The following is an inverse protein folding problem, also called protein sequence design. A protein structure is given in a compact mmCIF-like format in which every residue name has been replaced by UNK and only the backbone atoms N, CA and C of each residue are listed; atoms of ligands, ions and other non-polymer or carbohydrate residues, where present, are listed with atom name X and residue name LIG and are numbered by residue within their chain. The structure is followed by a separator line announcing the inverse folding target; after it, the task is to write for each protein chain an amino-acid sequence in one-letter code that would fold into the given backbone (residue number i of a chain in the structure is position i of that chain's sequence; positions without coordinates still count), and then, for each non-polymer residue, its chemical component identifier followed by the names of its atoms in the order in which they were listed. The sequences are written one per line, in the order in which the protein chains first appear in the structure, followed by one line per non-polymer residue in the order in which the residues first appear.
data_IF_298746445964
#
_entry.id   IF_298746445964
#
_cell.length_a   1.000
_cell.length_b   1.000
_cell.length_c   1.000
_cell.angle_alpha   90.00
_cell.angle_beta   90.00
_cell.angle_gamma   90.00
#
_symmetry.space_group_name_H-M   'P 1'
#
loop_
_entity.id
_entity.type
_entity.pdbx_description
1 polymer ?
#
# COMPACT_ATOMS: atom_id res chain seq x y z
N UNK A 1 3.63 24.96 36.31
CA UNK A 1 3.83 23.39 35.90
C UNK A 1 4.82 23.13 35.21
N UNK A 2 5.93 23.25 35.54
CA UNK A 2 7.34 22.39 34.57
C UNK A 2 6.52 21.44 33.79
N UNK A 3 7.21 21.40 32.63
CA UNK A 3 6.47 20.47 31.45
C UNK A 3 8.03 19.57 31.24
N UNK A 4 8.11 18.10 31.98
CA UNK A 4 9.13 17.46 31.64
C UNK A 4 9.03 16.41 30.87
N UNK A 5 10.06 17.04 29.71
CA UNK A 5 10.47 16.77 28.68
C UNK A 5 10.60 15.08 28.86
N UNK A 6 10.01 14.71 27.90
CA UNK A 6 10.12 12.83 27.75
C UNK A 6 11.43 12.72 26.88
N UNK A 7 12.19 11.85 27.67
CA UNK A 7 13.43 11.58 27.45
C UNK A 7 13.18 11.00 25.91
N UNK A 8 13.75 11.55 24.73
CA UNK A 8 13.96 10.94 23.38
C UNK A 8 14.50 9.50 23.56
N UNK A 9 13.70 8.11 23.49
CA UNK A 9 14.19 7.21 23.23
C UNK A 9 14.88 6.59 22.12
N UNK A 10 16.43 6.72 22.36
CA UNK A 10 17.25 6.05 21.14
C UNK A 10 17.09 4.66 20.90
N UNK A 11 16.09 5.00 19.81
CA UNK A 11 15.61 3.71 19.07
C UNK A 11 17.14 3.21 18.42
N UNK A 12 17.30 2.07 18.73
CA UNK A 12 17.84 0.87 18.47
C UNK A 12 18.53 1.46 17.37
N UNK A 13 19.46 1.06 16.81
CA UNK A 13 19.80 1.57 15.14
C UNK A 13 18.66 0.76 14.39
N UNK A 14 17.64 1.32 13.80
CA UNK A 14 16.62 0.68 12.89
C UNK A 14 17.64 0.76 11.92
N UNK A 15 17.40 -0.37 10.81
CA UNK A 15 18.38 -0.41 9.34
C UNK A 15 17.72 0.67 8.28
N UNK A 16 18.19 0.77 7.70
CA UNK A 16 18.01 2.04 6.27
C UNK A 16 17.58 0.91 5.12
N UNK A 17 16.75 1.67 4.16
CA UNK A 17 16.33 1.02 3.04
C UNK A 17 17.62 0.86 2.51
N UNK A 18 17.96 -0.46 1.58
CA UNK A 18 19.33 0.02 0.72
C UNK A 18 19.62 0.93 -0.18
N UNK A 19 20.46 0.89 -0.66
CA UNK A 19 21.08 2.06 -1.51
C UNK A 19 21.79 1.17 -2.77
N UNK A 20 21.34 1.38 -4.00
CA UNK A 20 21.90 0.66 -5.08
C UNK A 20 22.95 0.97 -5.81
N UNK A 21 23.74 0.16 -6.56
CA UNK A 21 24.54 0.76 -7.17
C UNK A 21 24.66 0.74 -8.45
N UNK A 22 23.34 -0.07 -9.03
CA UNK A 22 22.99 0.18 -10.95
C UNK A 22 21.67 -0.13 -10.39
N UNK A 23 21.09 1.14 -11.74
CA UNK A 23 19.73 1.03 -12.14
C UNK A 23 18.99 -0.91 -12.20
N UNK A 24 19.73 -1.67 -12.61
CA UNK A 24 19.63 -3.13 -12.33
C UNK A 24 19.13 -3.17 -11.45
N UNK A 25 20.02 -3.49 -10.59
CA UNK A 25 19.84 -3.60 -8.69
C UNK A 25 18.92 -3.44 -8.66
N UNK A 26 18.13 -1.88 -8.55
CA UNK A 26 17.34 -1.26 -7.85
C UNK A 26 15.88 -2.08 -8.72
N UNK A 27 16.24 -2.50 -9.87
CA UNK A 27 14.87 -2.78 -10.38
C UNK A 27 14.25 -4.39 -10.53
N UNK A 28 15.46 -4.67 -9.69
CA UNK A 28 15.73 -6.36 -9.47
C UNK A 28 15.41 -6.47 -7.87
N UNK A 29 15.34 -5.46 -7.12
CA UNK A 29 14.87 -5.42 -5.69
C UNK A 29 13.36 -4.66 -5.71
N UNK A 30 13.11 -4.16 -6.81
CA UNK A 30 12.04 -3.49 -6.41
C UNK A 30 10.83 -4.70 -7.16
N UNK A 31 11.30 -5.47 -8.25
CA UNK A 31 10.60 -6.78 -8.60
C UNK A 31 10.16 -8.08 -7.55
N UNK A 32 11.48 -8.32 -7.10
CA UNK A 32 11.42 -9.41 -6.07
C UNK A 32 10.61 -8.65 -4.94
N UNK A 33 10.17 -7.45 -4.00
CA UNK A 33 9.70 -6.73 -3.19
C UNK A 33 7.97 -6.77 -3.83
N UNK A 34 7.99 -6.56 -4.96
CA UNK A 34 6.72 -6.59 -5.55
C UNK A 34 5.74 -7.97 -5.23
N UNK A 35 6.87 -8.91 -6.10
CA UNK A 35 6.33 -10.51 -6.13
C UNK A 35 6.09 -10.83 -4.77
N UNK A 36 7.26 -10.59 -3.93
CA UNK A 36 6.77 -10.91 -2.26
C UNK A 36 5.75 -10.06 -1.63
N UNK A 37 4.91 -9.12 -1.88
CA UNK A 37 4.14 -8.33 -1.41
C UNK A 37 2.96 -9.04 -2.56
N UNK A 38 2.85 -9.75 -3.37
CA UNK A 38 1.61 -10.17 -4.02
C UNK A 38 1.22 -11.43 -3.20
N UNK A 39 1.94 -12.08 -3.07
CA UNK A 39 2.86 -13.63 -1.86
C UNK A 39 1.64 -13.40 -0.51
N UNK A 40 2.54 -12.33 -0.07
CA UNK A 40 1.78 -11.79 1.15
C UNK A 40 0.15 -11.40 1.25
N UNK A 41 -0.03 -10.90 0.16
CA UNK A 41 -1.55 -10.29 -0.13
C UNK A 41 -2.32 -11.49 0.06
N UNK A 42 -2.05 -12.49 -0.89
CA UNK A 42 -2.67 -14.12 -1.01
C UNK A 42 -3.03 -14.38 0.41
N UNK A 43 -1.45 -14.18 1.26
CA UNK A 43 -1.66 -15.21 2.36
C UNK A 43 -2.36 -14.25 3.50
N UNK A 44 -2.68 -13.03 3.65
CA UNK A 44 -3.39 -12.42 4.24
C UNK A 44 -5.31 -12.40 3.74
N UNK A 45 -5.02 -13.21 2.16
CA UNK A 45 -6.18 -13.07 2.35
C UNK A 45 -7.13 -11.86 1.34
N UNK A 46 -6.26 -11.72 0.89
CA UNK A 46 -6.54 -10.58 -0.13
C UNK A 46 -6.92 -10.16 -1.66
N UNK A 47 -6.45 -11.80 -1.89
CA UNK A 47 -6.68 -12.64 -3.54
C UNK A 47 -8.02 -12.60 -3.33
N UNK A 48 -8.87 -11.61 -4.46
CA UNK A 48 -10.40 -11.67 -4.69
C UNK A 48 -10.45 -11.71 -6.02
N UNK A 49 -10.26 -12.94 -6.38
CA UNK A 49 -10.94 -12.89 -8.21
C UNK A 49 -9.36 -12.80 -9.02
N UNK A 50 -9.60 -11.41 -9.84
CA UNK A 50 -9.03 -10.69 -10.55
C UNK A 50 -8.84 -9.58 -10.12
N UNK A 51 -9.47 -8.93 -8.71
CA UNK A 51 -9.66 -7.93 -8.06
C UNK A 51 -8.37 -7.27 -7.70
N UNK A 52 -7.58 -5.77 -7.47
CA UNK A 52 -6.51 -5.62 -6.81
C UNK A 52 -5.36 -6.04 -7.79
N UNK A 53 -4.40 -5.08 -7.44
CA UNK A 53 -2.90 -5.00 -7.84
C UNK A 53 -2.04 -4.28 -6.99
N UNK A 54 -0.57 -4.26 -7.43
CA UNK A 54 0.22 -3.84 -6.77
C UNK A 54 0.88 -3.39 -8.18
N UNK A 55 1.50 -1.61 -7.89
CA UNK A 55 2.53 -1.53 -9.07
C UNK A 55 3.55 -1.12 -8.10
N UNK A 56 5.05 -1.39 -9.37
CA UNK A 56 6.08 -0.33 -8.12
C UNK A 56 6.59 0.32 -9.62
N UNK A 57 6.95 1.88 -9.32
CA UNK A 57 7.49 2.40 -10.78
C UNK A 57 9.00 2.00 -10.97
N UNK A 58 9.54 1.98 -12.35
CA UNK A 58 10.39 1.36 -13.10
C UNK A 58 11.62 2.56 -12.35
N UNK A 59 12.75 2.17 -12.02
CA UNK A 59 13.91 3.18 -11.74
C UNK A 59 14.51 4.02 -12.73
N UNK A 60 14.22 3.46 -14.16
CA UNK A 60 15.03 3.73 -15.18
C UNK A 60 14.11 4.93 -15.76
N UNK A 61 12.63 4.13 -16.12
CA UNK A 61 11.54 4.92 -16.75
C UNK A 61 10.80 5.32 -15.85
N UNK A 62 10.61 6.76 -15.18
CA UNK A 62 10.04 7.37 -14.34
C UNK A 62 8.01 7.29 -14.71
N UNK A 63 8.04 7.17 -15.93
CA UNK A 63 6.57 7.09 -16.27
C UNK A 63 6.37 5.34 -16.53
N UNK A 64 6.76 4.76 -16.36
CA UNK A 64 6.34 3.26 -16.35
C UNK A 64 6.44 2.72 -14.94
N UNK A 65 5.56 1.30 -14.99
CA UNK A 65 5.32 0.35 -13.38
C UNK A 65 5.23 -1.05 -13.62
N UNK A 66 6.02 -1.34 -13.14
CA UNK A 66 5.76 -3.09 -12.62
C UNK A 66 4.80 -3.28 -12.17
N UNK A 67 4.07 -4.19 -12.87
CA UNK A 67 2.20 -4.64 -12.24
C UNK A 67 2.23 -6.00 -12.43
N UNK A 68 1.36 -7.00 -11.94
CA UNK A 68 0.84 -7.95 -12.32
C UNK A 68 0.26 -8.43 -13.59
N UNK A 69 0.60 -9.61 -14.29
CA UNK A 69 -0.32 -9.56 -15.10
C UNK A 69 -1.80 -10.41 -14.67
N UNK A 70 -3.04 -9.53 -15.61
CA UNK A 70 -4.19 -9.76 -15.32
C UNK A 70 -4.44 -10.86 -15.62
N UNK A 71 -5.09 -11.36 -14.35
CA UNK A 71 -5.90 -12.88 -14.29
C UNK A 71 -4.99 -14.04 -13.53
N UNK A 72 -3.68 -13.81 -12.63
CA UNK A 72 -3.16 -14.58 -12.28
C UNK A 72 -3.41 -14.27 -10.92
N UNK A 73 -3.45 -15.56 -10.19
CA UNK A 73 -3.78 -15.76 -8.29
C UNK A 73 -2.45 -14.84 -8.07
N UNK A 74 -2.77 -14.05 -6.56
CA UNK A 74 -1.69 -13.43 -5.84
C UNK A 74 -0.73 -14.46 -5.33
N UNK A 75 -0.80 -15.43 -5.29
CA UNK A 75 -0.22 -16.65 -4.57
C UNK A 75 0.50 -17.24 -5.66
N UNK A 76 0.82 -17.05 -7.24
CA UNK A 76 1.29 -17.80 -8.01
C UNK A 76 2.50 -16.73 -8.68
N UNK A 77 2.43 -15.21 -8.26
CA UNK A 77 3.17 -14.42 -9.24
C UNK A 77 4.40 -14.35 -8.70
N UNK A 78 5.27 -14.75 -9.60
CA UNK A 78 7.01 -14.48 -9.22
C UNK A 78 7.87 -13.20 -10.64
N UNK A 79 8.97 -13.31 -10.17
CA UNK A 79 9.79 -11.89 -10.43
C UNK A 79 9.60 -12.22 -12.01
N UNK A 80 9.81 -13.17 -12.59
CA UNK A 80 9.73 -13.26 -14.26
C UNK A 80 8.22 -13.15 -14.67
N UNK A 81 7.03 -13.12 -13.47
CA UNK A 81 5.64 -12.86 -14.53
C UNK A 81 5.24 -11.49 -14.49
N UNK A 82 5.90 -10.37 -13.70
CA UNK A 82 5.50 -8.95 -13.67
C UNK A 82 6.08 -8.39 -15.02
N UNK A 83 4.68 -7.56 -15.26
CA UNK A 83 5.23 -6.81 -16.97
C UNK A 83 5.00 -5.43 -16.33
N UNK A 84 5.72 -4.74 -17.28
CA UNK A 84 6.48 -3.32 -17.57
C UNK A 84 5.25 -2.71 -18.45
N UNK A 85 4.68 -1.51 -18.01
CA UNK A 85 3.41 -0.84 -18.08
C UNK A 85 3.84 0.36 -18.86
N UNK A 86 3.72 1.24 -19.34
CA UNK A 86 4.18 2.54 -19.89
C UNK A 86 2.97 3.77 -19.74
N UNK A 87 2.83 5.04 -19.95
CA UNK A 87 2.20 6.03 -19.71
C UNK A 87 0.74 5.95 -20.36
N UNK A 88 1.07 5.04 -21.29
CA UNK A 88 -0.22 4.94 -22.25
C UNK A 88 -1.12 3.67 -22.43
N UNK A 89 -0.83 3.00 -21.36
CA UNK A 89 -1.00 1.14 -20.85
C UNK A 89 -0.76 0.29 -21.56
N UNK A 90 0.22 0.46 -22.44
CA UNK A 90 0.58 -0.07 -23.14
C UNK A 90 2.10 -1.49 -22.14
N UNK A 91 1.72 -3.08 -22.37
CA UNK A 91 2.79 -3.48 -21.71
C UNK A 91 4.22 -3.33 -22.88
N UNK A 92 4.94 -3.19 -22.50
CA UNK A 92 6.32 -3.08 -22.68
C UNK A 92 7.23 -4.01 -22.74
N UNK A 93 7.03 -4.82 -21.74
CA UNK A 93 7.66 -5.92 -21.44
C UNK A 93 6.92 -6.90 -20.71
N UNK A 94 7.02 -8.10 -20.99
CA UNK A 94 6.16 -9.40 -20.61
C UNK A 94 5.09 -9.70 -21.54
N UNK A 95 4.19 -10.64 -21.51
CA UNK A 95 3.54 -11.36 -22.50
C UNK A 95 1.85 -11.61 -22.39
N UNK A 96 1.56 -10.85 -21.00
CA UNK A 96 0.20 -10.95 -20.57
C UNK A 96 -0.17 -9.84 -20.28
N UNK A 97 -1.08 -9.93 -20.35
CA UNK A 97 -2.60 -8.02 -20.67
C UNK A 97 -2.40 -7.09 -19.16
N UNK A 98 -2.20 -6.31 -19.02
CA UNK A 98 -2.50 -5.50 -17.75
C UNK A 98 -4.22 -5.29 -17.14
N UNK A 99 -4.48 -5.17 -16.07
CA UNK A 99 -5.99 -5.02 -15.96
C UNK A 99 -5.95 -3.45 -15.62
N UNK A 100 -6.53 -3.31 -16.70
CA UNK A 100 -7.27 -2.09 -17.16
C UNK A 100 -7.63 -0.90 -15.98
N UNK A 101 -8.29 -1.16 -15.03
CA UNK A 101 -8.45 -0.61 -13.86
C UNK A 101 -7.08 -0.15 -13.30
N UNK A 102 -6.80 -1.01 -13.15
CA UNK A 102 -5.18 -1.15 -12.32
C UNK A 102 -4.37 -0.23 -13.12
N UNK A 103 -4.36 0.16 -14.34
CA UNK A 103 -3.71 1.46 -14.92
C UNK A 103 -4.75 2.64 -14.71
N UNK A 104 -5.81 2.62 -14.71
CA UNK A 104 -6.59 4.03 -14.77
C UNK A 104 -5.93 4.18 -13.49
N UNK A 105 -6.11 3.98 -12.45
CA UNK A 105 -6.16 4.40 -11.10
C UNK A 105 -4.31 4.89 -10.83
N UNK A 106 -3.42 3.18 -10.76
CA UNK A 106 -2.46 3.25 -10.57
C UNK A 106 -1.52 4.66 -11.66
N UNK A 107 -1.41 4.66 -12.66
CA UNK A 107 -0.92 5.33 -13.81
C UNK A 107 -1.05 7.01 -13.29
N UNK A 108 -2.27 7.19 -12.89
CA UNK A 108 -2.74 8.51 -12.53
C UNK A 108 -1.66 8.57 -10.87
N UNK A 109 -1.93 7.94 -9.91
CA UNK A 109 -1.49 8.12 -8.91
C UNK A 109 0.01 8.40 -9.03
N UNK A 110 0.54 7.90 -9.74
CA UNK A 110 2.32 7.63 -10.08
C UNK A 110 2.25 9.23 -10.68
N UNK A 111 1.91 9.57 -11.80
CA UNK A 111 1.60 10.92 -11.95
C UNK A 111 1.63 11.83 -11.39
N UNK A 112 0.88 12.07 -10.67
CA UNK A 112 0.51 13.00 -9.68
C UNK A 112 1.54 13.14 -8.63
N UNK A 113 2.46 12.45 -8.28
CA UNK A 113 3.25 11.56 -6.65
C UNK A 113 4.49 11.02 -7.34
N UNK A 114 5.40 11.96 -7.61
CA UNK A 114 6.66 11.27 -8.39
C UNK A 114 7.35 10.89 -7.04
N UNK A 115 7.40 11.47 -6.04
CA UNK A 115 8.11 10.79 -4.67
C UNK A 115 7.39 8.84 -4.24
N UNK A 116 6.14 8.83 -4.75
CA UNK A 116 5.73 7.55 -4.70
C UNK A 116 5.92 6.38 -5.88
N UNK A 117 6.85 5.37 -4.69
CA UNK A 117 7.36 4.14 -5.88
C UNK A 117 6.72 3.08 -5.80
N UNK A 118 5.43 3.06 -5.11
CA UNK A 118 4.54 1.68 -4.94
C UNK A 118 3.31 2.31 -5.14
N UNK A 119 2.34 1.51 -5.33
CA UNK A 119 0.56 1.68 -5.04
C UNK A 119 0.28 0.25 -4.25
N UNK A 120 -0.82 0.05 -3.69
CA UNK A 120 -1.03 -0.90 -3.38
C UNK A 120 -2.77 -0.86 -2.86
N UNK A 121 -3.14 -2.01 -3.85
CA UNK A 121 -4.84 -1.81 -3.81
C UNK A 121 -5.23 -3.27 -3.94
N UNK A 122 -5.96 -3.80 -2.65
CA UNK A 122 -7.23 -4.74 -3.35
C UNK A 122 -8.26 -5.16 -2.75
N UNK A 123 -9.52 -5.47 -2.74
CA UNK A 123 -10.82 -5.78 -2.19
C UNK A 123 -10.63 -6.89 -1.21
N UNK A 124 -9.50 -6.14 0.18
CA UNK A 124 -9.64 -6.88 1.30
C UNK A 124 -11.09 -6.67 1.88
N UNK A 125 -10.96 -8.12 2.85
CA UNK A 125 -12.87 -8.19 3.43
C UNK A 125 -12.84 -7.05 4.54
N UNK A 126 -11.92 -6.62 5.33
CA UNK A 126 -12.34 -5.26 6.04
C UNK A 126 -12.39 -4.50 5.38
N UNK A 127 -11.07 -4.00 4.43
CA UNK A 127 -10.61 -2.96 3.90
C UNK A 127 -12.36 -2.61 2.72
N UNK A 128 -12.77 -3.22 2.35
CA UNK A 128 -13.79 -3.21 1.78
C UNK A 128 -15.08 -3.26 2.11
N UNK A 129 -15.45 -3.76 3.36
CA UNK A 129 -16.49 -3.53 4.55
C UNK A 129 -16.65 -2.02 5.24
N UNK A 130 -15.42 -1.14 5.74
CA UNK A 130 -15.03 -0.26 6.12
C UNK A 130 -15.39 0.46 5.17
N UNK A 131 -14.77 0.11 4.09
CA UNK A 131 -14.89 1.58 2.91
C UNK A 131 -16.71 2.34 2.38
N UNK A 132 -17.74 1.00 2.70
CA UNK A 132 -18.90 0.89 2.64
C UNK A 132 -19.44 1.67 3.90
N UNK A 133 -18.79 1.97 4.95
CA UNK A 133 -19.06 3.32 5.63
C UNK A 133 -19.11 4.80 5.56
N UNK A 134 -18.32 5.16 4.49
CA UNK A 134 -17.76 6.11 4.03
C UNK A 134 -17.11 7.38 5.42
N UNK A 135 -16.59 6.86 6.17
CA UNK A 135 -15.65 7.44 7.27
C UNK A 135 -14.19 7.09 7.25
N UNK A 136 -13.60 7.84 7.55
CA UNK A 136 -12.10 8.02 7.83
C UNK A 136 -12.39 6.97 9.26
N UNK A 137 -11.00 6.09 9.27
CA UNK A 137 -10.25 5.40 10.63
C UNK A 137 -9.79 6.33 11.98
N UNK A 138 -10.65 5.88 12.67
CA UNK A 138 -10.43 7.27 14.04
C UNK A 138 -9.37 5.91 14.85
N UNK A 139 -8.53 6.61 15.50
CA UNK A 139 -7.29 6.45 16.01
C UNK A 139 -7.52 5.68 17.50
N UNK A 140 -8.11 4.38 17.06
CA UNK A 140 -8.29 3.94 18.70
C UNK A 140 -7.38 2.76 19.02
N UNK A 141 -6.45 2.54 18.22
CA UNK A 141 -5.41 1.80 18.07
C UNK A 141 -3.90 2.27 17.62
N UNK A 142 -2.70 1.82 18.01
CA UNK A 142 -1.36 2.39 18.18
C UNK A 142 -1.40 2.44 16.54
N UNK A 143 -1.53 1.29 16.13
CA UNK A 143 -1.34 1.03 14.68
C UNK A 143 -2.51 1.48 13.59
N UNK A 144 -3.41 1.81 14.07
CA UNK A 144 -4.59 2.79 13.35
C UNK A 144 -3.75 4.73 13.34
N UNK A 145 -2.95 4.84 14.44
CA UNK A 145 -2.26 5.83 14.40
C UNK A 145 -0.94 6.59 13.35
N UNK A 146 -0.72 5.39 12.88
CA UNK A 146 -0.14 5.24 11.47
C UNK A 146 -1.06 6.24 10.23
N UNK A 147 -2.39 6.17 9.81
CA UNK A 147 -3.34 6.71 9.30
C UNK A 147 -3.74 8.02 10.04
N UNK A 148 -3.66 8.61 11.16
CA UNK A 148 -3.80 9.57 11.47
C UNK A 148 -3.49 10.80 10.81
N UNK A 149 -4.30 11.82 10.63
CA UNK A 149 -4.15 12.60 9.21
C UNK A 149 -3.79 12.29 7.89
N UNK A 150 -3.38 11.40 7.69
CA UNK A 150 -2.02 10.65 6.60
C UNK A 150 -3.37 9.74 5.64
N UNK A 151 -4.78 9.67 6.09
CA UNK A 151 -5.33 9.36 5.07
C UNK A 151 -6.93 10.09 4.48
N UNK A 152 -7.36 9.89 3.48
CA UNK A 152 -8.58 10.42 3.25
C UNK A 152 -9.42 9.46 2.41
N UNK A 153 -11.05 10.05 2.18
CA UNK A 153 -12.06 9.62 1.93
C UNK A 153 -12.51 9.80 0.01
N UNK A 154 -12.36 9.18 -0.51
CA UNK A 154 -13.27 9.44 -1.77
C UNK A 154 -14.52 8.82 -2.37
N UNK A 155 -15.42 9.57 -1.75
CA UNK A 155 -16.57 9.24 -1.71
C UNK A 155 -17.62 9.26 -3.05
N UNK A 156 -16.76 9.08 -4.09
CA UNK A 156 -17.44 9.68 -5.78
C UNK A 156 -17.24 8.00 -6.26
N UNK A 157 -18.47 7.07 -5.82
CA UNK A 157 -18.63 6.00 -6.54
C UNK A 157 -19.19 5.57 -7.76
N UNK A 158 -18.76 5.66 -8.92
CA UNK A 158 -19.54 5.14 -10.57
C UNK A 158 -19.21 4.27 -10.85
N UNK A 159 -19.07 2.38 -10.53
CA UNK A 159 -18.48 1.53 -10.56
C UNK A 159 -17.28 1.10 -10.97
N UNK A 160 -16.47 0.13 -11.69
CA UNK A 160 -15.53 -0.07 -12.29
C UNK A 160 -14.79 1.33 -12.71
N UNK A 161 -13.40 1.44 -12.35
CA UNK A 161 -12.69 2.79 -12.67
C UNK A 161 -12.05 2.11 -13.75
N UNK A 162 -12.30 3.14 -15.51
CA UNK A 162 -11.98 2.58 -16.65
C UNK A 162 -11.27 3.55 -16.72
N UNK A 163 -11.82 5.01 -16.49
CA UNK A 163 -11.40 6.10 -16.71
C UNK A 163 -10.06 6.91 -16.21
N UNK A 164 -9.13 7.20 -16.80
CA UNK A 164 -8.48 8.14 -16.04
C UNK A 164 -8.61 9.01 -14.99
N UNK A 165 -9.59 10.13 -15.88
CA UNK A 165 -10.55 11.19 -15.16
C UNK A 165 -10.81 10.60 -13.49
N UNK A 166 -11.20 9.68 -13.52
CA UNK A 166 -11.95 9.00 -11.97
C UNK A 166 -10.38 8.73 -11.50
N UNK A 167 -9.24 8.46 -12.01
CA UNK A 167 -7.82 7.97 -11.64
C UNK A 167 -7.18 9.58 -10.52
N UNK A 168 -7.56 10.42 -11.61
CA UNK A 168 -6.77 11.87 -11.60
C UNK A 168 -8.09 12.42 -10.04
N UNK A 169 -9.03 11.84 -10.05
CA UNK A 169 -10.32 12.61 -8.82
C UNK A 169 -9.51 12.09 -7.66
N UNK A 170 -8.92 10.42 -7.77
CA UNK A 170 -8.52 9.65 -6.35
C UNK A 170 -7.29 10.03 -5.97
N UNK A 171 -6.19 10.41 -6.84
CA UNK A 171 -4.84 10.98 -7.28
C UNK A 171 -5.19 12.22 -6.23
N UNK A 172 -5.91 13.33 -6.51
CA UNK A 172 -6.59 14.29 -5.60
C UNK A 172 -6.93 14.62 -4.19
N UNK A 173 -7.57 13.42 -4.28
CA UNK A 173 -8.30 13.22 -2.36
C UNK A 173 -7.34 12.61 -2.06
N UNK A 174 -6.34 12.10 -2.48
CA UNK A 174 -5.17 11.72 -1.21
C UNK A 174 -4.60 12.42 -1.48
N UNK A 175 -4.29 13.42 -2.28
CA UNK A 175 -2.79 14.72 -1.89
C UNK A 175 -1.83 13.81 -1.64
N UNK A 176 -1.07 14.56 -0.78
CA UNK A 176 0.47 14.13 0.04
C UNK A 176 0.17 12.67 1.19
N UNK A 177 -1.22 12.27 0.76
CA UNK A 177 -1.35 11.26 2.16
C UNK A 177 -0.82 10.34 1.79
N UNK A 178 -0.86 9.41 2.43
CA UNK A 178 -0.43 7.79 2.22
C UNK A 178 -1.18 6.70 2.03
N UNK A 179 -2.57 7.15 1.76
CA UNK A 179 -3.62 6.05 2.06
C UNK A 179 -4.74 6.74 1.41
N UNK A 180 -5.91 6.34 1.04
CA UNK A 180 -7.03 6.29 0.65
C UNK A 180 -8.08 5.52 0.48
N UNK A 181 -9.22 5.71 1.16
CA UNK A 181 -10.45 5.06 1.19
C UNK A 181 -11.52 5.22 0.02
N UNK A 182 -11.35 4.53 -0.62
CA UNK A 182 -12.33 4.46 -2.06
C UNK A 182 -14.01 4.16 -1.65
N UNK A 183 -14.62 4.92 -1.48
CA UNK A 183 -16.03 4.22 -0.82
C UNK A 183 -16.73 3.24 -1.52
N UNK A 184 -17.15 2.17 -1.02
CA UNK A 184 -17.71 1.04 -1.59
C UNK A 184 -17.03 0.41 -2.80
N UNK A 185 -15.65 0.66 -2.32
CA UNK A 185 -14.60 -0.22 -3.18
C UNK A 185 -13.61 -1.07 -2.99
N UNK A 186 -12.83 0.04 -1.96
CA UNK A 186 -11.66 -0.96 -1.15
C UNK A 186 -10.56 0.04 -0.57
N UNK A 187 -9.38 -0.70 -0.23
CA UNK A 187 -8.68 0.60 0.05
C UNK A 187 -7.17 0.96 -1.17
N UNK A 188 -6.61 2.36 -1.17
CA UNK A 188 -5.44 2.24 -1.65
C UNK A 188 -4.70 3.13 -1.07
N UNK A 189 -3.03 2.38 -0.87
CA UNK A 189 -2.14 2.89 -0.18
C UNK A 189 -0.58 3.28 -0.97
N UNK A 190 0.01 4.17 -0.63
CA UNK A 190 1.33 4.43 -0.96
C UNK A 190 2.70 4.64 -0.28
N UNK A 191 3.74 4.22 -0.87
CA UNK A 191 4.69 4.19 -0.66
C UNK A 191 6.05 4.82 -1.31
N UNK A 192 7.37 5.06 -0.62
CA UNK A 192 8.81 5.42 -1.16
C UNK A 192 9.21 3.83 -1.54
N UNK A 193 8.72 3.26 -1.08
CA UNK A 193 9.32 1.31 -1.16
C UNK A 193 7.87 0.67 -1.54
N UNK A 194 7.99 -1.03 -1.82
CA UNK A 194 7.78 -1.66 -2.20
C UNK A 194 6.85 -1.78 -0.73
N UNK A 195 7.79 -2.05 0.00
CA UNK A 195 7.56 -2.61 0.95
C UNK A 195 7.00 -1.74 2.27
N UNK A 196 7.01 -0.47 2.11
CA UNK A 196 6.09 0.47 2.86
C UNK A 196 4.70 0.74 2.31
N UNK A 197 4.43 0.51 0.95
CA UNK A 197 3.16 0.57 0.45
C UNK A 197 2.16 -1.10 0.86
N UNK A 198 2.84 -1.95 0.90
CA UNK A 198 2.22 -3.18 1.41
C UNK A 198 2.14 -3.39 2.55
N UNK A 199 3.06 -2.82 3.59
CA UNK A 199 3.21 -2.79 4.52
C UNK A 199 1.79 -2.12 5.50
N UNK A 200 2.12 -0.53 5.11
CA UNK A 200 0.53 -0.28 4.45
C UNK A 200 -1.07 -0.49 4.50
N UNK A 201 -1.02 -1.34 3.69
CA UNK A 201 -2.31 -1.63 3.02
C UNK A 201 -2.40 -2.89 4.49
N UNK A 202 -1.24 -3.70 4.78
CA UNK A 202 -1.96 -5.04 5.57
C UNK A 202 -2.23 -4.43 6.66
N UNK A 203 -1.76 -3.45 7.52
CA UNK A 203 -2.08 -2.60 8.47
C UNK A 203 -3.21 -2.01 8.57
N UNK A 204 -3.88 -1.25 7.48
CA UNK A 204 -4.66 -0.66 7.05
C UNK A 204 -6.61 -1.82 7.37
N UNK A 205 -6.22 -2.34 6.63
CA UNK A 205 -6.79 -3.89 6.69
C UNK A 205 -7.14 -3.91 8.18
N UNK A 206 -6.21 -4.00 8.85
CA UNK A 206 -5.90 -4.57 10.20
C UNK A 206 -6.47 -3.65 11.33
N UNK A 207 -6.49 -2.10 10.88
CA UNK A 207 -7.36 -1.23 11.68
C UNK A 207 -8.44 -0.96 11.20
N UNK A 208 -9.20 -1.45 10.19
CA UNK A 208 -10.48 -1.73 9.75
C UNK A 208 -11.28 -2.52 10.32
N UNK A 209 -10.48 -3.97 10.64
CA UNK A 209 -10.94 -4.89 11.08
C UNK A 209 -11.13 -5.12 12.79
N UNK A 210 -9.95 -4.14 13.52
CA UNK A 210 -9.94 -3.81 14.78
C UNK A 210 -11.50 -3.03 15.38
N UNK A 211 -11.10 -1.79 14.30
CA UNK A 211 -12.05 -0.76 14.35
C UNK A 211 -13.98 -1.35 14.49
N UNK A 212 -14.21 -2.19 13.22
CA UNK A 212 -15.38 -2.25 13.02
C UNK A 212 -15.94 -3.51 14.43
N UNK A 213 -14.72 -4.43 14.96
CA UNK A 213 -14.98 -5.74 16.33
C UNK A 213 -14.98 -4.72 17.37
N UNK A 214 -14.21 -3.20 17.86
CA UNK A 214 -14.16 -2.82 19.00
C UNK A 214 -15.83 -1.83 18.54
N UNK A 215 -16.32 -1.53 17.60
CA UNK A 215 -17.30 -0.79 17.27
C UNK A 215 -19.04 -1.91 18.34
N UNK A 216 -18.85 -3.15 17.28
CA UNK A 216 -19.77 -3.98 17.19
C UNK A 216 -19.62 -4.57 18.65
N UNK A 217 -18.26 -4.44 19.86
CA UNK A 217 -18.39 -4.90 20.65
C UNK A 217 -18.90 -3.61 22.15
N UNK A 218 -18.96 -2.56 21.55
CA UNK A 218 -19.51 -1.22 22.11
C UNK A 218 -19.04 0.19 21.81
N UNK A 219 -19.08 0.70 22.40
CA UNK A 219 -18.75 2.52 22.25
C UNK A 219 -17.18 2.46 22.75
N UNK A 220 -15.97 2.94 21.37
CA UNK A 220 -14.39 2.41 21.65
C UNK A 220 -14.29 4.02 22.27
N UNK A 221 -13.09 4.29 22.99
CA UNK A 221 -12.46 5.24 23.63
C UNK A 221 -11.38 5.22 22.66
N UNK A 222 -11.53 6.41 21.58
CA UNK A 222 -10.41 7.08 20.44
C UNK A 222 -9.73 7.32 21.59
N UNK A 223 -7.53 7.40 21.12
CA UNK A 223 -6.93 8.57 21.52
C UNK A 223 -7.04 9.17 21.47
N UNK A 224 -6.27 10.13 22.17
CA UNK A 224 -6.54 11.56 22.01
C UNK A 224 -5.23 12.33 20.89
N UNK A 225 -6.33 13.43 20.29
CA UNK A 225 -5.23 14.37 19.24
C UNK A 225 -3.69 14.39 19.16
N UNK A 226 -3.46 15.11 20.52
CA UNK A 226 -1.83 14.90 20.85
C UNK A 226 -1.15 13.85 20.71
N UNK A 227 -1.71 12.74 21.29
CA UNK A 227 -0.94 11.46 21.46
C UNK A 227 -0.99 9.98 20.05
N UNK A 228 -2.49 10.73 19.59
CA UNK A 228 -2.37 9.96 17.97
C UNK A 228 -1.38 10.68 16.93
N UNK A 229 -0.84 11.79 17.33
CA UNK A 229 -0.15 12.85 16.34
C UNK A 229 1.17 12.38 16.81
N UNK A 230 1.84 12.08 18.01
CA UNK A 230 2.88 11.63 18.64
C UNK A 230 2.72 10.27 17.97
N UNK A 231 1.78 9.64 18.56
CA UNK A 231 1.70 8.23 17.78
C UNK A 231 2.22 7.81 16.12
N UNK A 232 1.62 8.70 15.53
CA UNK A 232 1.70 8.52 13.93
C UNK A 232 3.26 8.87 13.77
N UNK A 233 3.80 9.90 13.60
CA UNK A 233 4.93 10.59 13.78
C UNK A 233 6.23 9.27 13.98
N UNK A 234 5.76 8.14 15.16
CA UNK A 234 6.69 7.15 15.60
C UNK A 234 6.29 6.03 14.53
N UNK A 235 4.75 5.64 14.42
CA UNK A 235 4.37 4.42 13.65
C UNK A 235 4.26 4.33 11.88
N UNK A 236 3.98 5.83 11.83
CA UNK A 236 3.63 5.93 10.54
C UNK A 236 4.36 6.61 9.67
N UNK A 237 6.03 6.99 9.90
CA UNK A 237 6.72 7.28 8.89
C UNK A 237 7.37 6.67 8.13
N UNK A 238 8.25 6.93 6.96
CA UNK A 238 8.43 5.46 5.57
C UNK A 238 9.46 4.62 6.33
N UNK A 239 10.12 5.62 6.69
CA UNK A 239 11.29 4.22 7.39
C UNK A 239 10.88 3.20 8.08
N UNK A 240 9.87 3.09 9.14
CA UNK A 240 9.00 2.62 9.92
C UNK A 240 8.06 1.50 8.90
N UNK A 241 7.41 2.21 8.19
CA UNK A 241 6.88 1.16 7.15
C UNK A 241 7.85 0.32 6.28
N UNK A 242 8.72 0.99 6.07
CA UNK A 242 9.92 -0.25 5.18
C UNK A 242 10.34 -1.56 6.47
N UNK A 243 10.36 -0.90 7.60
CA UNK A 243 11.61 -1.90 8.44
C UNK A 243 10.11 -2.92 9.10
N UNK A 244 9.10 -2.47 9.27
CA UNK A 244 7.86 -3.64 9.90
C UNK A 244 7.69 -4.49 8.44
N UNK A 245 7.97 -4.26 7.62
CA UNK A 245 8.00 -5.34 6.31
C UNK A 245 8.94 -6.44 6.06
N UNK A 246 10.09 -5.95 6.62
CA UNK A 246 11.03 -7.25 6.32
C UNK A 246 11.01 -8.40 7.42
N UNK A 247 10.33 -8.35 8.65
CA UNK A 247 10.05 -10.03 8.93
C UNK A 247 8.82 -10.57 8.21
N UNK A 248 8.03 -9.84 7.73
CA UNK A 248 6.99 -10.76 6.44
C UNK A 248 7.88 -11.21 5.19
N UNK A 249 9.01 -10.18 4.88
CA UNK A 249 9.56 -10.82 3.85
C UNK A 249 11.03 -11.71 4.13
N UNK A 250 11.39 -11.80 5.02
CA UNK A 250 11.92 -13.18 5.18
C UNK A 250 11.24 -14.36 5.84
N UNK A 251 10.16 -14.36 5.96
CA UNK A 251 9.27 -15.36 6.05
C UNK A 251 8.69 -16.10 4.76
N UNK A 252 7.84 -14.72 3.77
CA UNK A 252 7.75 -15.30 2.64
C UNK A 252 8.69 -15.57 1.55
N UNK A 253 10.00 -15.60 1.45
CA UNK A 253 10.94 -15.79 0.52
C UNK A 253 11.32 -17.25 1.22
N UNK A 254 11.02 -17.42 2.45
CA UNK A 254 11.65 -18.58 2.71
C UNK A 254 10.50 -20.01 2.87
N UNK A 255 9.42 -19.40 2.70
CA UNK A 255 8.16 -20.20 2.65
C UNK A 255 7.85 -20.56 1.02
N UNK A 256 8.38 -19.64 0.14
CA UNK A 256 7.61 -19.77 -0.99
C UNK A 256 9.15 -19.00 -1.63
N UNK A 257 10.41 -19.53 -1.96
CA UNK A 257 11.49 -19.31 -3.07
C UNK A 257 11.40 -19.07 -4.16
N UNK A 258 10.30 -19.80 -4.57
CA UNK A 258 10.07 -19.47 -6.24
C UNK A 258 9.80 -18.57 -6.43
N UNK A 259 9.04 -17.81 -5.91
CA UNK A 259 8.45 -16.23 -5.91
C UNK A 259 10.07 -15.16 -6.53
N UNK A 260 11.31 -15.81 -6.37
CA UNK A 260 12.10 -14.94 -6.94
C UNK A 260 12.68 -15.70 -8.16
N UNK A 261 12.07 -15.98 -8.75
CA UNK A 261 12.48 -16.71 -10.53
C UNK A 261 11.64 -15.98 -11.18
#
# INVERSE_FOLDING_TARGET
MATTAVPAIKIAITPEPPIFQTIAEERLHRKQRLASAFRLFAKFGFSEGVAGHITARDPEHEDHFWVNPFGMHFSQIRVSDLILVNEKGEVVEGDRPVNEAAFAIHSRVHMARPDVVAAAHAHSLYGKTWSSMGRLLDPLTQDACAFYEEHSLFADYNGVVYETEEGDRIAQAMGRRKAVILQNHGLLTVGRTVDEAAWFFITMDRSCQSQLMAEAAGKPVPISHESARIAQQQVGNPRVGWFQYQPLWDVIVREQPDLLD
#
